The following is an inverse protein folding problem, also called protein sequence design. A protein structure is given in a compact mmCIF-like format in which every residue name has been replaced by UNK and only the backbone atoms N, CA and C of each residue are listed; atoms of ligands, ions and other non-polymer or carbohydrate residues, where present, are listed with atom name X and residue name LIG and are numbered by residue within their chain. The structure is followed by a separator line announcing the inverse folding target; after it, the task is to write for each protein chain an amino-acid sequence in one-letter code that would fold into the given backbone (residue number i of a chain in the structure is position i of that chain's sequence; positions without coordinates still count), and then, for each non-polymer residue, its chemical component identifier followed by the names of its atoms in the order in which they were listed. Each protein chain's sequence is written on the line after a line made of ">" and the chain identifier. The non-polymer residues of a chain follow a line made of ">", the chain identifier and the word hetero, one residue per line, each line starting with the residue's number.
data_IF_246276944670
#
_entry.id   IF_246276944670
#
_cell.length_a   1.000
_cell.length_b   1.000
_cell.length_c   1.000
_cell.angle_alpha   90.00
_cell.angle_beta   90.00
_cell.angle_gamma   90.00
#
_symmetry.space_group_name_H-M   'P 1'
#
loop_
_entity.id
_entity.type
_entity.pdbx_description
1 polymer ?
#
# COMPACT_ATOMS: atom_id res chain seq x y z
N UNK A 1 6.62 -59.87 33.59
CA UNK A 1 5.64 -59.44 34.42
C UNK A 1 5.26 -57.67 34.47
N UNK A 2 4.46 -57.61 33.81
CA UNK A 2 3.46 -56.15 33.84
C UNK A 2 4.30 -54.86 34.23
N UNK A 3 4.24 -53.78 33.35
CA UNK A 3 4.01 -52.43 33.85
C UNK A 3 4.01 -51.70 32.92
N UNK A 4 3.64 -51.58 31.38
CA UNK A 4 2.54 -50.39 30.88
C UNK A 4 2.29 -48.96 32.03
N UNK A 5 3.22 -47.81 31.50
CA UNK A 5 2.55 -46.87 30.75
C UNK A 5 3.41 -45.23 31.29
N UNK A 6 3.18 -44.78 30.32
CA UNK A 6 3.33 -43.08 30.13
C UNK A 6 3.09 -42.37 28.92
N UNK A 7 2.80 -42.66 27.80
CA UNK A 7 1.19 -42.09 28.23
C UNK A 7 1.89 -40.45 28.02
N UNK A 8 3.01 -39.86 27.23
CA UNK A 8 3.34 -38.59 27.46
C UNK A 8 3.95 -38.24 25.42
N UNK A 9 4.19 -38.88 24.41
CA UNK A 9 4.60 -38.78 23.43
C UNK A 9 3.88 -38.19 22.29
N UNK A 10 2.78 -38.10 22.14
CA UNK A 10 1.46 -38.13 21.52
C UNK A 10 1.22 -36.93 21.65
N UNK A 11 1.06 -35.68 22.75
CA UNK A 11 0.80 -34.77 22.03
C UNK A 11 1.28 -33.45 21.85
N UNK A 12 2.96 -33.75 21.46
CA UNK A 12 3.43 -32.66 20.74
C UNK A 12 3.64 -32.45 20.08
N UNK A 13 2.68 -33.48 18.85
CA UNK A 13 3.06 -32.96 17.27
C UNK A 13 1.70 -32.57 16.67
N UNK A 14 0.89 -32.31 17.51
CA UNK A 14 -0.71 -32.01 16.56
C UNK A 14 -0.88 -29.64 17.43
N UNK A 15 -0.10 -29.48 17.79
CA UNK A 15 -0.11 -28.10 17.95
C UNK A 15 0.71 -26.99 16.86
N UNK A 16 1.92 -27.89 16.77
CA UNK A 16 2.79 -26.16 16.25
C UNK A 16 2.45 -26.33 14.83
N UNK A 17 1.90 -27.52 13.67
CA UNK A 17 1.76 -26.84 12.32
C UNK A 17 0.56 -26.29 12.18
N UNK A 18 0.27 -25.41 11.25
CA UNK A 18 -0.87 -24.57 10.57
C UNK A 18 -1.88 -23.66 10.95
N UNK A 19 -1.89 -22.56 12.21
CA UNK A 19 -2.36 -21.67 12.68
C UNK A 19 -1.39 -20.63 12.36
N UNK A 20 -0.87 -20.76 11.20
CA UNK A 20 -0.32 -19.29 10.51
C UNK A 20 -0.95 -18.81 9.50
N UNK A 21 -2.49 -19.84 8.70
CA UNK A 21 -2.91 -19.24 7.62
C UNK A 21 -3.67 -18.31 8.62
N UNK A 22 -3.35 -17.20 9.24
CA UNK A 22 -3.96 -16.07 8.96
C UNK A 22 -3.19 -15.51 7.70
N UNK A 23 -4.06 -15.69 6.54
CA UNK A 23 -3.91 -14.81 5.35
C UNK A 23 -4.31 -13.27 5.60
N UNK A 24 -2.94 -13.22 5.90
CA UNK A 24 -2.67 -10.88 5.72
C UNK A 24 -3.79 -10.82 4.90
N UNK A 25 -4.87 -10.47 4.87
CA UNK A 25 -5.70 -9.85 4.60
C UNK A 25 -4.98 -7.87 4.53
N UNK A 26 -4.82 -8.24 3.23
CA UNK A 26 -4.37 -6.81 2.95
C UNK A 26 -4.93 -6.08 2.67
N UNK A 27 -5.23 -5.06 3.78
CA UNK A 27 -6.27 -3.94 3.33
C UNK A 27 -5.27 -2.95 2.82
N UNK A 28 -4.76 -2.77 1.28
CA UNK A 28 -3.97 -1.73 0.99
C UNK A 28 -4.95 -0.24 1.28
N UNK A 29 -4.97 0.10 2.25
CA UNK A 29 -5.60 1.32 2.78
C UNK A 29 -5.26 2.54 1.64
N UNK A 30 -4.36 2.57 0.91
CA UNK A 30 -4.31 3.30 -0.19
C UNK A 30 -4.14 2.90 -1.59
N UNK A 31 -5.31 3.78 -2.57
CA UNK A 31 -4.68 2.97 -4.29
C UNK A 31 -3.41 3.36 -4.81
N UNK A 32 -3.21 4.06 -3.91
CA UNK A 32 -1.83 5.09 -4.56
C UNK A 32 -0.91 5.88 -4.10
N UNK A 33 0.56 6.11 -4.53
CA UNK A 33 1.38 6.80 -3.57
C UNK A 33 1.64 7.87 -3.56
N UNK A 34 0.60 8.73 -4.47
CA UNK A 34 -0.05 10.86 -4.63
C UNK A 34 -0.51 11.15 -4.23
N UNK A 35 -2.05 10.00 -3.53
CA UNK A 35 -3.69 10.32 -3.04
C UNK A 35 -4.50 10.53 -4.14
N UNK A 36 -4.18 9.68 -5.38
CA UNK A 36 -5.17 9.85 -6.23
C UNK A 36 -5.60 8.25 -6.24
N UNK A 37 -7.09 8.58 -6.25
CA UNK A 37 -8.02 7.41 -6.57
C UNK A 37 -7.96 6.60 -7.91
N UNK A 38 -7.19 5.72 -7.76
CA UNK A 38 -7.20 5.26 -8.96
C UNK A 38 -8.18 4.19 -9.47
N UNK A 39 -8.71 3.68 -8.67
CA UNK A 39 -9.98 2.85 -9.04
C UNK A 39 -11.47 3.32 -10.02
N UNK A 40 -11.10 5.07 -9.28
CA UNK A 40 -12.26 6.09 -9.94
C UNK A 40 -11.65 6.89 -10.89
N UNK A 41 -10.67 6.30 -11.80
CA UNK A 41 -10.14 7.03 -12.38
C UNK A 41 -10.63 6.18 -14.15
N UNK A 42 -11.52 7.11 -14.94
CA UNK A 42 -11.94 6.60 -16.26
C UNK A 42 -10.27 6.39 -17.22
N UNK A 43 -9.56 6.92 -17.30
CA UNK A 43 -8.59 6.44 -17.81
C UNK A 43 -7.99 4.98 -17.85
N UNK A 44 -7.88 4.73 -16.26
CA UNK A 44 -6.89 3.57 -16.03
C UNK A 44 -7.11 2.55 -17.22
N UNK A 45 -8.31 1.97 -17.58
CA UNK A 45 -8.58 1.38 -18.83
C UNK A 45 -8.20 1.52 -20.39
N UNK A 46 -8.39 2.82 -20.67
CA UNK A 46 -7.76 3.51 -22.10
C UNK A 46 -6.28 2.97 -21.85
N UNK A 47 -5.63 3.05 -21.43
CA UNK A 47 -3.72 3.33 -21.32
C UNK A 47 -3.83 1.84 -20.47
N UNK A 48 -4.60 1.20 -20.36
CA UNK A 48 -3.57 -0.34 -19.76
C UNK A 48 -3.13 0.31 -18.96
N UNK A 49 -3.35 0.91 -17.63
CA UNK A 49 -2.89 1.52 -16.31
C UNK A 49 -2.73 0.32 -15.39
N UNK A 50 -2.19 -0.06 -15.25
CA UNK A 50 -2.64 -1.48 -13.72
C UNK A 50 -2.30 -0.41 -12.04
N UNK A 51 -2.52 1.05 -12.26
CA UNK A 51 -1.80 1.65 -11.23
C UNK A 51 -0.59 2.08 -10.52
N UNK A 52 -0.20 2.62 -9.47
CA UNK A 52 1.55 2.85 -9.67
C UNK A 52 2.08 1.99 -8.67
N UNK A 53 1.01 1.33 -7.65
CA UNK A 53 1.49 -0.02 -6.85
C UNK A 53 1.92 -0.85 -7.73
N UNK A 54 1.25 -1.49 -8.54
CA UNK A 54 1.90 -2.85 -9.11
C UNK A 54 2.70 -2.56 -10.69
N UNK A 55 2.78 -1.59 -11.09
CA UNK A 55 3.22 -1.25 -12.53
C UNK A 55 5.01 -0.56 -11.89
N UNK A 56 5.96 -1.31 -12.84
CA UNK A 56 7.43 -0.56 -12.61
C UNK A 56 7.52 0.59 -12.76
N UNK A 57 6.94 1.08 -14.08
CA UNK A 57 6.99 2.49 -14.62
C UNK A 57 5.59 3.06 -14.88
N UNK A 58 5.72 4.33 -15.19
CA UNK A 58 4.67 5.16 -15.72
C UNK A 58 3.96 4.76 -16.92
N UNK A 59 2.42 4.89 -16.95
CA UNK A 59 1.91 4.51 -18.47
C UNK A 59 2.90 5.33 -19.43
N UNK A 60 3.34 6.65 -19.02
CA UNK A 60 3.44 7.42 -20.73
C UNK A 60 5.59 7.03 -20.26
N UNK A 61 5.64 6.07 -20.03
CA UNK A 61 7.09 5.79 -20.15
C UNK A 61 8.18 6.21 -19.29
N UNK A 62 7.77 7.53 -18.74
CA UNK A 62 8.81 8.06 -17.83
C UNK A 62 8.80 7.90 -16.12
N UNK A 63 9.41 8.34 -15.45
CA UNK A 63 9.27 7.77 -13.95
C UNK A 63 8.61 8.92 -13.19
N UNK A 64 7.96 8.54 -12.24
CA UNK A 64 6.83 9.18 -11.45
C UNK A 64 7.61 9.56 -10.13
N UNK A 65 8.09 11.10 -10.00
CA UNK A 65 9.11 11.07 -9.08
C UNK A 65 8.51 11.35 -7.72
N UNK A 66 6.81 11.42 -7.62
CA UNK A 66 6.55 11.11 -6.47
C UNK A 66 6.44 9.72 -6.01
N UNK A 67 6.55 8.63 -7.32
CA UNK A 67 6.68 6.99 -6.85
C UNK A 67 8.23 6.91 -6.39
N UNK A 68 9.19 7.31 -6.73
CA UNK A 68 10.38 7.34 -6.99
C UNK A 68 10.93 8.05 -5.20
N UNK A 69 10.35 8.99 -4.68
CA UNK A 69 10.26 9.82 -3.50
C UNK A 69 10.05 8.78 -2.69
N UNK A 70 8.58 7.96 -2.53
CA UNK A 70 8.24 7.20 -1.71
C UNK A 70 8.78 6.17 -1.81
N UNK A 71 9.05 5.41 -2.76
CA UNK A 71 9.70 4.38 -2.55
C UNK A 71 11.30 4.41 -2.15
N UNK A 72 12.35 5.47 -2.71
CA UNK A 72 13.19 5.72 -1.82
C UNK A 72 12.99 6.27 -0.29
N UNK A 73 12.02 6.58 -0.01
CA UNK A 73 12.09 6.91 1.48
C UNK A 73 10.90 5.09 2.22
N UNK A 74 10.90 4.50 1.26
CA UNK A 74 10.02 2.92 2.40
C UNK A 74 8.74 3.84 2.33
N UNK A 75 8.00 5.03 2.16
CA UNK A 75 6.73 5.56 2.26
C UNK A 75 5.78 4.56 1.93
N UNK A 76 4.41 4.46 2.03
CA UNK A 76 3.32 3.90 1.39
C UNK A 76 2.82 4.83 0.72
N UNK A 77 2.53 6.04 1.04
CA UNK A 77 2.00 7.35 -0.05
C UNK A 77 2.62 8.79 0.91
N UNK A 78 2.19 9.73 0.20
CA UNK A 78 3.00 10.85 0.38
C UNK A 78 2.20 11.40 1.23
N UNK A 79 1.78 10.42 2.57
CA UNK A 79 0.62 11.12 3.69
C UNK A 79 1.59 10.80 4.83
N UNK A 80 1.98 9.82 4.55
CA UNK A 80 3.39 9.43 5.86
C UNK A 80 4.89 10.36 5.69
N UNK A 81 4.62 11.14 4.79
CA UNK A 81 5.91 11.76 4.65
C UNK A 81 6.18 13.42 5.70
N UNK A 82 7.43 13.02 6.49
CA UNK A 82 7.55 14.37 7.73
C UNK A 82 7.29 15.76 6.86
N UNK A 83 7.59 15.90 5.52
CA UNK A 83 7.02 17.06 4.87
C UNK A 83 6.07 16.73 3.61
N UNK A 84 5.19 16.77 4.37
CA UNK A 84 3.64 16.82 4.24
C UNK A 84 2.77 18.20 4.31
N UNK A 85 1.99 18.69 3.08
CA UNK A 85 2.39 18.26 1.28
C UNK A 85 3.77 18.98 0.98
N UNK A 86 4.30 18.44 0.44
CA UNK A 86 5.43 19.21 0.02
C UNK A 86 5.59 19.25 -1.71
N UNK A 87 6.88 20.32 -2.12
CA UNK A 87 6.01 21.06 -3.22
C UNK A 87 6.18 20.24 -4.50
N UNK A 88 6.66 19.08 -4.68
CA UNK A 88 6.56 17.91 -5.72
C UNK A 88 5.37 17.92 -5.83
N UNK A 89 4.86 17.28 -4.51
CA UNK A 89 3.19 16.53 -4.66
C UNK A 89 2.52 17.89 -4.68
N UNK A 90 2.75 19.16 -4.25
CA UNK A 90 1.63 19.98 -4.36
C UNK A 90 1.75 21.03 -5.89
N UNK A 91 2.49 20.33 -6.82
CA UNK A 91 2.77 20.70 -8.20
C UNK A 91 2.30 19.71 -9.36
N UNK A 92 2.13 18.44 -8.88
CA UNK A 92 1.84 17.51 -9.86
C UNK A 92 0.80 17.67 -9.97
N UNK A 93 0.02 17.61 -11.63
CA UNK A 93 -0.80 17.67 -11.87
C UNK A 93 -1.51 19.25 -12.53
N UNK A 94 -0.99 20.44 -11.69
CA UNK A 94 -1.21 21.84 -11.85
C UNK A 94 -1.37 22.50 -13.20
N UNK A 95 -0.02 21.88 -14.55
CA UNK A 95 0.04 22.28 -15.54
C UNK A 95 -0.91 21.46 -16.64
N UNK A 96 -1.68 20.51 -15.95
CA UNK A 96 -3.07 20.00 -16.95
C UNK A 96 -4.03 20.17 -16.53
N UNK A 97 -4.11 21.26 -15.25
CA UNK A 97 -5.39 21.83 -14.66
C UNK A 97 -5.87 20.99 -13.91
N UNK A 98 -5.29 20.30 -13.41
CA UNK A 98 -6.15 19.59 -11.95
C UNK A 98 -5.56 20.13 -10.84
N UNK A 99 -6.73 20.37 -9.60
CA UNK A 99 -6.45 20.48 -8.58
C UNK A 99 -5.61 19.61 -7.61
N UNK A 100 -4.48 19.98 -7.14
CA UNK A 100 -3.51 19.30 -6.04
C UNK A 100 -4.12 18.91 -4.72
N UNK A 101 -5.47 20.15 -4.33
CA UNK A 101 -6.12 19.70 -2.96
C UNK A 101 -6.76 18.38 -3.16
N UNK A 102 -7.00 18.12 -3.68
CA UNK A 102 -8.18 16.97 -3.81
C UNK A 102 -7.32 15.82 -3.54
N UNK A 103 -6.17 15.58 -3.93
CA UNK A 103 -4.95 13.97 -3.85
C UNK A 103 -4.78 14.89 -2.35
N UNK A 104 -4.00 15.39 -2.26
CA UNK A 104 -3.69 16.23 -0.85
C UNK A 104 -4.17 15.51 0.28
N UNK A 105 -5.54 15.89 0.39
CA UNK A 105 -6.55 15.69 1.42
C UNK A 105 -6.83 14.21 1.09
N UNK A 106 -6.58 13.37 0.33
CA UNK A 106 -6.44 12.42 0.23
C UNK A 106 -5.91 11.17 0.65
N UNK A 107 -4.55 11.94 0.83
CA UNK A 107 -3.69 11.75 1.39
C UNK A 107 -3.54 11.75 2.92
N UNK A 108 -4.29 12.81 3.33
CA UNK A 108 -4.65 13.12 4.83
C UNK A 108 -5.39 11.83 5.40
N UNK A 109 -6.42 11.74 4.84
CA UNK A 109 -7.29 10.63 5.20
C UNK A 109 -6.57 9.67 5.18
N UNK A 110 -6.15 8.65 4.05
CA UNK A 110 -4.79 7.56 4.53
C UNK A 110 -4.64 7.54 5.35
N UNK A 111 -3.86 9.00 5.27
CA UNK A 111 -2.77 8.79 6.65
C UNK A 111 -3.08 8.32 7.68
N UNK A 112 -4.88 9.88 8.30
CA UNK A 112 -5.29 9.07 9.52
C UNK A 112 -6.14 7.73 9.95
N UNK A 113 -6.27 7.41 9.05
CA UNK A 113 -6.53 5.94 8.94
C UNK A 113 -5.94 4.94 9.57
N UNK A 114 -4.18 5.07 8.97
CA UNK A 114 -3.35 4.30 9.45
C UNK A 114 -3.19 3.93 10.86
N UNK A 115 -3.25 5.13 11.57
CA UNK A 115 -3.25 5.57 13.00
C UNK A 115 -4.18 4.63 13.76
N UNK A 116 -5.38 4.40 13.56
CA UNK A 116 -6.42 3.78 14.27
C UNK A 116 -6.25 2.58 14.30
#
# INVERSE_FOLDING_TARGET
>A
MRRIASFKSLFYTFFVVNSIFIGKISDIMFESRCGVLCDSCERKEQVSCTGCLTMEKTFWGGECGVKTCCEAKELGHCGECEIFPCEMLSNMGKEQGFDPLIKIEQCRIWANEEEI
#
